data_IF_428531007246
#
_entry.id   IF_428531007246
#
_cell.length_a   1.000
_cell.length_b   1.000
_cell.length_c   1.000
_cell.angle_alpha   90.00
_cell.angle_beta   90.00
_cell.angle_gamma   90.00
#
_symmetry.space_group_name_H-M   'P 1'
#
loop_
_entity.id
_entity.type
_entity.pdbx_description
1 polymer ?
#
# COMPACT_ATOMS: atom_id res chain seq x y z
N UNK A 1 27.37 -13.83 -4.32
CA UNK A 1 26.37 -13.44 -3.38
C UNK A 1 24.89 -13.31 -3.91
N UNK A 2 24.08 -14.12 -3.15
CA UNK A 2 22.82 -14.22 -2.99
C UNK A 2 21.84 -13.11 -2.67
N UNK A 3 20.92 -12.95 -3.60
CA UNK A 3 20.02 -11.32 -3.02
C UNK A 3 18.41 -12.47 -3.29
N UNK A 4 17.74 -12.53 -1.99
CA UNK A 4 16.87 -12.60 -1.92
C UNK A 4 15.39 -11.16 -1.82
N UNK A 5 14.83 -11.28 -2.72
CA UNK A 5 13.87 -10.37 -3.13
C UNK A 5 12.56 -10.58 -2.61
N UNK A 6 11.87 -9.93 -1.66
CA UNK A 6 10.53 -10.61 -1.11
C UNK A 6 9.86 -9.88 -2.03
N UNK A 7 8.58 -10.33 -3.01
CA UNK A 7 7.68 -9.98 -3.60
C UNK A 7 6.60 -10.87 -3.13
N UNK A 8 5.75 -10.51 -1.52
CA UNK A 8 4.57 -10.99 -1.48
C UNK A 8 3.54 -10.37 -1.93
N UNK A 9 3.33 -9.04 -2.72
CA UNK A 9 2.38 -8.42 -3.22
C UNK A 9 2.37 -8.92 -5.61
N UNK A 10 3.71 -10.07 -5.41
CA UNK A 10 3.59 -10.21 -7.35
C UNK A 10 3.71 -9.41 -8.27
N UNK A 11 4.39 -7.80 -7.71
CA UNK A 11 4.54 -6.90 -8.56
C UNK A 11 5.87 -7.23 -10.04
N UNK A 12 6.86 -8.60 -9.44
CA UNK A 12 7.76 -8.50 -10.31
C UNK A 12 7.11 -10.03 -11.62
N UNK A 13 6.06 -9.98 -11.80
CA UNK A 13 5.62 -11.50 -12.50
C UNK A 13 6.25 -11.66 -13.98
N UNK A 14 6.85 -10.58 -14.30
CA UNK A 14 7.33 -10.16 -15.44
C UNK A 14 8.87 -10.43 -15.76
N UNK A 15 9.52 -10.19 -14.35
CA UNK A 15 10.80 -10.39 -14.36
C UNK A 15 11.52 -11.81 -14.84
N UNK A 16 12.84 -11.78 -15.90
CA UNK A 16 13.68 -12.76 -15.89
C UNK A 16 14.45 -13.67 -14.76
N UNK A 17 14.18 -13.11 -13.48
CA UNK A 17 14.47 -13.38 -12.33
C UNK A 17 13.73 -14.92 -12.19
N UNK A 18 14.30 -16.49 -11.79
CA UNK A 18 13.70 -17.17 -10.56
C UNK A 18 12.65 -16.84 -9.67
N UNK A 19 11.78 -17.30 -9.76
CA UNK A 19 10.68 -17.19 -9.05
C UNK A 19 10.42 -18.95 -7.56
N UNK A 20 10.22 -18.12 -6.51
CA UNK A 20 9.56 -19.02 -5.25
C UNK A 20 8.70 -18.43 -5.26
N UNK A 21 7.35 -18.84 -5.78
CA UNK A 21 5.91 -18.79 -5.37
C UNK A 21 4.67 -19.46 -4.41
N UNK A 22 5.30 -21.11 -4.46
CA UNK A 22 4.51 -21.84 -3.29
C UNK A 22 5.38 -22.48 -2.99
N UNK A 23 4.73 -23.36 -1.55
CA UNK A 23 6.05 -24.40 -0.64
C UNK A 23 6.42 -25.28 -1.56
N UNK A 24 5.51 -26.14 -2.34
CA UNK A 24 6.51 -26.75 -3.40
C UNK A 24 7.74 -26.45 -4.29
N UNK A 25 7.47 -25.10 -4.65
CA UNK A 25 8.84 -24.67 -4.91
C UNK A 25 9.94 -24.21 -3.89
N UNK A 26 9.74 -24.42 -3.23
CA UNK A 26 10.76 -23.90 -1.94
C UNK A 26 11.98 -25.01 -1.83
N UNK A 27 11.81 -26.74 -2.02
CA UNK A 27 13.00 -26.88 -2.23
C UNK A 27 14.16 -26.83 -3.44
N UNK A 28 13.27 -26.83 -4.68
CA UNK A 28 13.63 -26.47 -5.85
C UNK A 28 14.66 -25.41 -5.52
N UNK A 29 13.92 -24.35 -4.93
CA UNK A 29 14.35 -23.16 -4.71
C UNK A 29 15.56 -23.39 -4.04
N UNK A 30 15.76 -23.69 -2.96
CA UNK A 30 16.93 -24.40 -1.67
C UNK A 30 17.85 -24.90 -2.50
N UNK A 31 17.42 -25.67 -3.18
CA UNK A 31 18.69 -26.59 -3.90
C UNK A 31 19.34 -25.39 -4.60
N UNK A 32 18.78 -24.85 -6.05
CA UNK A 32 19.49 -23.66 -6.62
C UNK A 32 20.26 -22.06 -6.17
N UNK A 33 19.84 -22.07 -4.87
CA UNK A 33 20.28 -21.15 -4.03
C UNK A 33 21.85 -22.04 -3.31
N UNK A 34 21.93 -23.24 -2.96
CA UNK A 34 23.00 -24.44 -2.68
C UNK A 34 24.02 -24.28 -3.30
N UNK A 35 23.37 -24.21 -4.75
CA UNK A 35 23.84 -24.45 -6.04
C UNK A 35 25.12 -23.13 -6.10
N UNK A 36 24.78 -22.66 -6.97
CA UNK A 36 24.85 -20.94 -6.64
C UNK A 36 26.09 -20.67 -5.53
N UNK A 37 25.43 -20.98 -4.27
CA UNK A 37 26.81 -20.48 -3.43
C UNK A 37 27.84 -21.61 -3.10
N UNK A 38 28.05 -22.41 -3.87
CA UNK A 38 28.77 -23.82 -3.87
C UNK A 38 29.81 -23.09 -5.25
N UNK A 39 29.11 -22.98 -6.37
CA UNK A 39 29.44 -22.42 -7.82
C UNK A 39 30.55 -20.92 -7.25
N UNK A 40 29.84 -20.46 -5.93
CA UNK A 40 30.26 -19.13 -5.83
C UNK A 40 29.87 -17.87 -7.11
N UNK A 41 28.89 -17.78 -7.06
CA UNK A 41 27.98 -17.59 -8.19
C UNK A 41 26.87 -16.49 -7.69
N UNK A 42 27.03 -15.05 -8.26
CA UNK A 42 25.79 -14.15 -8.12
C UNK A 42 24.28 -14.97 -8.31
N UNK A 43 23.80 -14.96 -7.39
CA UNK A 43 22.19 -15.74 -7.50
C UNK A 43 21.41 -14.85 -7.06
N UNK A 44 19.83 -14.01 -7.65
CA UNK A 44 18.90 -13.34 -7.49
C UNK A 44 17.37 -14.66 -7.64
N UNK A 45 16.81 -14.47 -6.40
CA UNK A 45 15.97 -14.80 -6.38
C UNK A 45 14.69 -14.43 -5.86
N UNK A 46 13.46 -14.25 -6.58
CA UNK A 46 11.94 -13.57 -6.36
C UNK A 46 11.08 -14.62 -5.11
N UNK A 47 11.14 -14.37 -4.36
CA UNK A 47 10.47 -15.18 -3.24
C UNK A 47 8.77 -14.33 -2.54
N UNK A 48 7.68 -15.32 -2.87
CA UNK A 48 6.43 -14.45 -2.91
C UNK A 48 5.64 -14.94 -1.69
N UNK A 49 6.02 -15.95 -0.86
CA UNK A 49 5.71 -16.28 0.32
C UNK A 49 6.54 -16.12 1.67
N UNK A 50 5.64 -15.35 2.11
CA UNK A 50 6.22 -15.10 3.95
C UNK A 50 6.76 -15.84 4.65
N UNK A 51 6.20 -17.32 4.72
CA UNK A 51 6.75 -18.41 5.02
C UNK A 51 8.52 -18.66 4.66
N UNK A 52 7.81 -18.56 3.42
CA UNK A 52 9.69 -18.72 2.42
C UNK A 52 10.71 -18.26 2.96
N UNK A 53 10.49 -16.62 3.14
CA UNK A 53 11.23 -15.75 3.56
C UNK A 53 11.52 -15.87 4.49
N UNK A 54 10.99 -16.42 5.97
CA UNK A 54 11.21 -16.69 7.27
C UNK A 54 12.26 -18.27 7.17
N UNK A 55 11.77 -18.80 6.05
CA UNK A 55 12.72 -20.47 6.25
C UNK A 55 14.47 -19.75 5.67
N UNK A 56 14.15 -19.42 4.74
CA UNK A 56 15.29 -18.41 3.70
C UNK A 56 16.09 -17.88 4.88
N UNK A 57 15.39 -17.18 5.66
CA UNK A 57 16.35 -16.31 6.34
C UNK A 57 16.86 -17.11 7.61
N UNK A 58 16.38 -17.92 8.28
CA UNK A 58 16.73 -18.87 9.09
C UNK A 58 17.80 -20.38 8.63
N UNK A 59 18.25 -19.82 7.02
CA UNK A 59 19.02 -20.92 6.44
C UNK A 59 20.13 -20.03 6.50
N UNK A 60 20.45 -18.36 5.74
CA UNK A 60 21.50 -17.78 5.98
C UNK A 60 22.01 -17.74 7.18
N UNK A 61 21.07 -17.53 8.16
CA UNK A 61 21.95 -17.44 9.70
C UNK A 61 23.18 -18.63 10.00
N UNK A 62 23.31 -19.40 9.18
CA UNK A 62 23.83 -20.41 9.02
C UNK A 62 25.41 -19.97 8.42
N UNK A 63 25.39 -18.90 7.05
CA UNK A 63 26.67 -18.36 6.47
C UNK A 63 26.93 -17.01 6.63
N UNK A 64 28.53 -17.18 6.93
CA UNK A 64 29.22 -15.66 7.61
C UNK A 64 28.28 -14.02 6.67
N UNK A 65 28.41 -13.41 7.34
CA UNK A 65 27.42 -11.75 7.06
C UNK A 65 27.90 -11.42 5.62
N UNK A 66 27.15 -11.00 5.06
CA UNK A 66 27.36 -10.97 3.27
C UNK A 66 27.40 -11.54 2.56
N UNK A 67 27.35 -13.09 2.87
CA UNK A 67 26.71 -13.78 1.77
C UNK A 67 25.37 -13.74 1.51
N UNK A 68 24.44 -13.39 1.93
CA UNK A 68 23.06 -12.92 1.28
C UNK A 68 22.35 -11.77 2.17
N UNK A 69 22.05 -11.01 0.46
CA UNK A 69 21.24 -9.78 1.21
C UNK A 69 19.72 -9.96 0.79
N UNK A 70 18.93 -9.75 1.22
CA UNK A 70 17.40 -10.00 1.86
C UNK A 70 16.81 -8.50 1.20
N UNK A 71 15.98 -7.75 -0.11
CA UNK A 71 15.25 -6.74 0.07
C UNK A 71 13.90 -7.24 -0.40
N UNK A 72 13.13 -6.28 0.22
CA UNK A 72 11.67 -6.30 -0.30
C UNK A 72 10.73 -5.79 -0.70
N UNK A 73 10.17 -5.78 -1.41
CA UNK A 73 9.63 -4.85 -2.59
C UNK A 73 8.55 -4.00 -1.84
N UNK A 74 8.73 -2.90 -1.29
CA UNK A 74 7.83 -1.79 -0.58
C UNK A 74 6.51 -1.59 -1.54
N UNK A 75 5.38 -2.38 -1.00
CA UNK A 75 4.18 -2.02 -1.80
C UNK A 75 3.64 -0.26 -1.59
N UNK A 76 4.38 0.47 -1.01
CA UNK A 76 4.35 2.17 -0.89
C UNK A 76 5.50 2.32 -2.38
N UNK A 77 6.61 1.93 -2.41
CA UNK A 77 7.52 2.12 -3.85
C UNK A 77 6.75 1.69 -4.79
N UNK A 78 6.01 0.68 -4.90
CA UNK A 78 5.59 -0.08 -6.34
C UNK A 78 3.53 1.17 -6.08
N UNK A 79 3.15 1.54 -4.96
CA UNK A 79 1.84 2.32 -5.36
C UNK A 79 2.61 3.81 -5.82
N UNK A 80 3.67 4.01 -5.54
CA UNK A 80 4.07 5.60 -5.81
C UNK A 80 4.71 5.68 -7.16
N UNK A 81 5.41 4.45 -7.82
CA UNK A 81 5.34 4.49 -9.25
C UNK A 81 4.51 4.15 -10.62
N UNK A 82 3.11 3.68 -9.95
CA UNK A 82 1.89 3.65 -10.32
C UNK A 82 1.05 4.05 -10.37
N UNK A 83 1.31 4.95 -9.51
CA UNK A 83 -0.03 6.16 -9.47
C UNK A 83 0.91 7.70 -10.02
N UNK A 84 2.62 7.74 -9.95
CA UNK A 84 3.22 8.85 -9.83
C UNK A 84 2.83 10.07 -9.12
N UNK A 85 2.44 9.42 -7.82
CA UNK A 85 1.98 10.60 -6.82
C UNK A 85 3.04 10.59 -5.74
N UNK A 86 3.24 11.54 -4.67
CA UNK A 86 3.96 11.40 -3.29
C UNK A 86 3.07 10.57 -2.34
N UNK A 87 3.41 9.20 -1.77
CA UNK A 87 2.60 8.80 -0.85
C UNK A 87 2.65 9.74 0.65
N UNK A 88 2.06 9.92 1.78
CA UNK A 88 2.62 10.45 3.20
C UNK A 88 3.21 9.77 3.65
N UNK A 89 4.20 9.87 4.33
CA UNK A 89 5.03 8.99 5.27
C UNK A 89 4.22 8.42 6.23
N UNK A 90 2.70 8.94 7.06
CA UNK A 90 2.33 7.88 7.56
C UNK A 90 1.37 7.24 6.84
N UNK A 91 1.44 6.55 5.87
CA UNK A 91 0.53 5.63 5.16
C UNK A 91 1.65 4.46 5.13
N UNK A 92 1.64 2.99 5.52
CA UNK A 92 2.20 2.05 5.72
C UNK A 92 2.06 1.39 4.31
N UNK A 93 2.60 -0.44 4.63
CA UNK A 93 2.49 -0.72 3.68
C UNK A 93 1.04 -1.72 3.99
N UNK A 94 1.01 -1.89 5.28
CA UNK A 94 -0.08 -2.38 5.46
C UNK A 94 -1.28 -2.03 5.14
N UNK A 95 -1.17 -0.44 5.39
CA UNK A 95 -2.39 0.09 4.56
C UNK A 95 -2.88 0.58 3.28
N UNK A 96 -1.65 0.01 2.67
CA UNK A 96 -1.84 -0.21 1.34
C UNK A 96 -2.01 -1.46 0.62
N UNK A 97 -1.71 -2.69 1.87
CA UNK A 97 -1.86 -4.02 1.43
C UNK A 97 -3.90 -4.20 2.01
N UNK A 98 -3.94 -4.02 2.90
CA UNK A 98 -5.26 -3.55 3.39
C UNK A 98 -6.56 -3.29 2.52
N UNK A 99 -6.26 -2.35 2.19
CA UNK A 99 -6.95 -1.25 1.71
C UNK A 99 -6.84 -1.67 -0.07
N UNK A 100 -5.76 -2.73 -0.26
CA UNK A 100 -6.24 -3.57 -2.27
C UNK A 100 -5.86 -2.15 -3.16
N UNK A 101 -5.10 -1.44 -2.87
CA UNK A 101 -5.17 -0.16 -3.41
C UNK A 101 -3.99 -0.25 -4.92
N UNK A 102 -3.02 -1.41 -4.71
CA UNK A 102 -2.18 -2.48 -5.70
C UNK A 102 -2.85 -3.05 -6.86
N UNK A 103 -3.94 -3.95 -5.84
CA UNK A 103 -4.75 -4.82 -7.12
C UNK A 103 -5.87 -3.52 -7.74
N UNK A 104 -6.59 -2.57 -6.78
CA UNK A 104 -7.50 -1.76 -7.83
C UNK A 104 -6.86 -1.25 -8.76
N UNK A 105 -7.97 -0.80 -9.64
CA UNK A 105 -7.94 0.02 -11.37
C UNK A 105 -7.78 1.26 -11.12
N UNK A 106 -8.04 1.96 -9.56
CA UNK A 106 -7.49 3.40 -9.21
C UNK A 106 -6.63 4.27 -9.85
N UNK A 107 -7.05 5.37 -10.31
CA UNK A 107 -5.73 6.34 -10.80
C UNK A 107 -6.49 7.72 -10.20
N UNK A 108 -5.12 8.16 -9.57
CA UNK A 108 -5.32 9.84 -9.36
C UNK A 108 -5.62 10.72 -10.82
N UNK A 109 -6.56 11.33 -10.13
CA UNK A 109 -6.82 12.45 -11.09
C UNK A 109 -5.59 13.57 -11.30
N UNK A 110 -4.94 14.64 -12.43
CA UNK A 110 -4.40 15.22 -12.37
C UNK A 110 -4.53 16.14 -11.16
N UNK A 111 -3.34 16.51 -10.29
CA UNK A 111 -4.01 17.94 -9.42
C UNK A 111 -3.88 17.04 -8.43
N UNK A 112 -4.84 15.79 -8.31
CA UNK A 112 -4.80 15.25 -6.91
C UNK A 112 -4.00 14.62 -5.47
N UNK A 113 -3.99 15.12 -4.77
CA UNK A 113 -3.21 14.10 -3.94
C UNK A 113 -3.60 13.12 -3.19
N UNK A 114 -2.61 11.87 -2.81
CA UNK A 114 -2.56 10.61 -2.62
C UNK A 114 -4.40 10.73 -1.28
N UNK A 115 -4.84 11.09 -0.69
CA UNK A 115 -5.69 11.36 0.05
C UNK A 115 -7.03 12.20 -0.61
N UNK A 116 -7.11 12.93 -1.52
CA UNK A 116 -7.99 13.59 -2.84
C UNK A 116 -8.34 12.46 -3.25
N UNK A 117 -7.61 11.29 -3.92
CA UNK A 117 -7.86 10.35 -4.40
C UNK A 117 -8.66 9.25 -4.11
N UNK A 118 -8.16 8.69 -3.08
CA UNK A 118 -9.04 7.90 -1.76
C UNK A 118 -10.54 8.75 -1.64
N UNK A 119 -10.38 10.08 -1.21
CA UNK A 119 -11.77 10.27 -0.57
C UNK A 119 -12.47 10.76 -1.74
N UNK A 120 -11.98 10.73 -3.06
CA UNK A 120 -13.06 10.73 -4.33
C UNK A 120 -13.64 9.34 -4.89
N UNK A 121 -12.61 8.23 -4.75
CA UNK A 121 -13.16 6.77 -5.25
C UNK A 121 -13.97 6.45 -3.73
N UNK A 122 -13.60 6.49 -2.52
CA UNK A 122 -14.25 5.97 -1.47
C UNK A 122 -15.25 6.40 -0.91
N UNK A 123 -15.57 7.36 -1.26
CA UNK A 123 -16.56 8.02 -0.40
C UNK A 123 -16.87 9.08 -1.72
N UNK A 124 -16.82 10.53 -1.59
CA UNK A 124 -17.54 11.61 -2.48
C UNK A 124 -16.58 12.61 -3.41
N UNK A 125 -16.56 12.49 -4.44
CA UNK A 125 -15.68 13.43 -4.64
C UNK A 125 -15.25 15.16 -4.32
N UNK A 126 -16.55 15.14 -3.60
CA UNK A 126 -17.01 16.47 -2.56
C UNK A 126 -15.89 16.73 -1.43
N UNK A 127 -15.65 15.64 -1.07
CA UNK A 127 -15.04 15.43 0.14
C UNK A 127 -13.31 16.05 -0.05
N UNK A 128 -12.76 16.24 -1.54
CA UNK A 128 -11.44 16.55 -2.50
C UNK A 128 -11.45 18.21 -1.97
N UNK A 129 -12.35 18.60 -1.90
CA UNK A 129 -12.13 19.92 -1.60
C UNK A 129 -11.79 20.24 -0.10
N UNK A 130 -10.67 21.06 0.20
CA UNK A 130 -9.94 21.51 1.23
C UNK A 130 -10.47 22.47 2.19
N UNK A 131 -11.82 22.97 1.96
CA UNK A 131 -12.91 23.65 2.59
C UNK A 131 -13.92 23.36 2.75
N UNK A 132 -15.06 23.07 4.02
CA UNK A 132 -16.39 22.59 4.11
C UNK A 132 -17.11 23.30 2.96
N UNK A 133 -17.76 22.71 1.77
CA UNK A 133 -18.30 23.24 0.81
C UNK A 133 -19.39 23.69 1.25
N UNK A 134 -20.16 24.65 1.66
CA UNK A 134 -21.37 25.09 2.59
C UNK A 134 -22.26 25.16 0.97
N UNK A 135 -22.20 26.25 0.20
CA UNK A 135 -23.17 26.13 -0.85
C UNK A 135 -22.72 24.90 -1.68
N UNK A 136 -22.75 23.82 -1.43
CA UNK A 136 -22.96 22.37 -1.71
C UNK A 136 -23.34 21.41 -0.70
N UNK A 137 -23.55 22.02 0.26
CA UNK A 137 -24.56 21.03 1.48
C UNK A 137 -25.99 19.94 1.02
N UNK A 138 -26.50 20.50 0.21
CA UNK A 138 -27.63 19.27 -0.37
C UNK A 138 -26.90 18.38 -1.38
N UNK A 139 -25.89 18.19 -2.12
CA UNK A 139 -25.35 17.45 -2.64
C UNK A 139 -24.04 16.40 -1.58
N UNK A 140 -23.47 17.18 -0.59
CA UNK A 140 -23.12 16.20 0.05
C UNK A 140 -23.70 15.33 0.78
N UNK A 141 -24.86 15.91 1.46
CA UNK A 141 -25.61 14.79 1.47
C UNK A 141 -26.11 14.11 1.05
N UNK A 142 -26.65 14.14 -0.13
CA UNK A 142 -27.08 12.93 -1.12
C UNK A 142 -26.06 12.34 -1.22
N UNK A 143 -24.75 12.52 -1.64
CA UNK A 143 -24.07 11.98 -2.05
C UNK A 143 -23.29 10.60 -0.87
N UNK A 144 -23.88 10.57 0.45
CA UNK A 144 -23.92 10.22 1.45
C UNK A 144 -24.33 8.75 1.61
N UNK A 145 -23.58 7.51 1.47
CA UNK A 145 -23.79 6.19 1.06
C UNK A 145 -23.31 5.17 2.94
N UNK A 146 -24.83 5.49 3.23
CA UNK A 146 -24.75 5.30 4.78
C UNK A 146 -23.83 3.40 4.82
N UNK A 147 -24.04 2.58 3.80
CA UNK A 147 -23.49 1.54 3.85
C UNK A 147 -21.77 1.53 3.60
N UNK A 148 -21.86 2.34 2.43
CA UNK A 148 -20.20 2.47 1.82
C UNK A 148 -19.36 2.99 2.73
N UNK A 149 -19.91 3.44 3.07
CA UNK A 149 -18.86 4.39 3.96
C UNK A 149 -19.11 3.95 5.80
N UNK A 150 -19.62 3.53 6.10
CA UNK A 150 -19.83 2.80 7.26
C UNK A 150 -18.79 1.35 7.11
N UNK A 151 -19.07 1.19 5.86
CA UNK A 151 -17.71 -0.63 5.25
C UNK A 151 -16.13 0.28 5.26
N UNK A 152 -16.27 1.72 4.99
CA UNK A 152 -15.04 1.96 4.82
C UNK A 152 -14.15 2.42 6.11
N UNK A 153 -14.88 2.83 7.10
CA UNK A 153 -14.65 3.37 8.37
C UNK A 153 -13.84 2.19 8.91
N UNK A 154 -14.50 1.18 8.24
CA UNK A 154 -13.61 -0.33 8.87
C UNK A 154 -12.29 -0.52 8.72
N UNK A 155 -12.21 0.50 7.69
CA UNK A 155 -10.66 0.18 6.85
C UNK A 155 -9.73 1.53 7.47
N UNK A 156 -8.73 1.01 8.57
CA UNK A 156 -8.05 2.22 9.49
C UNK A 156 -7.67 3.01 8.44
N UNK A 157 -7.05 3.38 7.26
CA UNK A 157 -6.20 3.92 6.01
C UNK A 157 -7.77 4.99 5.75
N UNK A 158 -8.86 4.34 5.07
CA UNK A 158 -9.52 5.40 4.86
C UNK A 158 -10.77 6.00 5.85
N UNK A 159 -11.06 5.12 7.05
CA UNK A 159 -11.29 6.30 8.02
C UNK A 159 -10.42 7.45 8.72
N UNK A 160 -8.84 6.78 8.77
CA UNK A 160 -8.04 8.30 9.19
C UNK A 160 -7.91 9.92 8.00
N UNK A 161 -8.29 8.94 6.51
CA UNK A 161 -8.53 9.92 5.66
C UNK A 161 -9.32 10.41 5.79
N UNK A 162 -10.49 9.98 5.75
CA UNK A 162 -11.65 10.81 6.46
C UNK A 162 -11.75 11.69 7.57
N UNK A 163 -11.29 11.35 8.55
CA UNK A 163 -11.06 11.90 10.02
C UNK A 163 -10.11 13.42 9.60
N UNK A 164 -9.19 13.12 8.98
CA UNK A 164 -8.11 13.67 8.54
C UNK A 164 -8.60 15.24 7.51
N UNK A 165 -9.31 15.36 6.94
CA UNK A 165 -10.38 15.71 5.94
C UNK A 165 -11.31 16.85 6.68
N UNK A 166 -12.33 16.07 8.08
CA UNK A 166 -12.82 16.65 8.30
C UNK A 166 -12.38 17.69 9.51
N UNK A 167 -10.95 17.31 10.29
CA UNK A 167 -10.66 17.82 10.87
C UNK A 167 -10.04 18.97 10.40
N UNK A 168 -9.43 19.30 9.08
CA UNK A 168 -9.03 20.22 8.09
C UNK A 168 -10.33 21.08 7.87
N UNK A 169 -11.48 20.79 7.66
CA UNK A 169 -12.51 21.55 7.20
C UNK A 169 -12.94 22.39 8.81
N UNK A 170 -13.05 21.55 10.02
CA UNK A 170 -12.94 22.27 11.02
C UNK A 170 -11.90 23.26 11.42
N UNK A 171 -10.96 23.34 11.21
CA UNK A 171 -9.99 23.88 11.39
C UNK A 171 -10.14 25.55 10.80
N UNK A 172 -10.95 25.35 9.24
CA UNK A 172 -10.61 26.18 8.29
C UNK A 172 -12.31 26.77 8.48
N UNK A 173 -12.85 26.32 9.28
CA UNK A 173 -14.48 26.93 9.43
C UNK A 173 -14.39 28.72 9.60
N UNK A 174 -15.19 29.03 8.90
CA UNK A 174 -14.93 30.81 8.84
C UNK A 174 -15.93 31.16 10.09
N UNK A 175 -17.04 29.93 10.97
CA UNK A 175 -17.91 30.41 11.77
C UNK A 175 -17.84 29.06 12.78
N UNK A 176 -18.20 29.49 13.94
CA UNK A 176 -18.94 28.24 14.92
C UNK A 176 -19.81 27.23 14.35
N UNK A 177 -20.80 28.45 13.50
CA UNK A 177 -22.41 27.42 12.77
C UNK A 177 -21.31 25.93 11.55
N UNK A 178 -20.66 26.81 11.16
CA UNK A 178 -19.68 25.84 9.91
C UNK A 178 -19.39 24.77 10.41
N UNK A 179 -18.75 25.23 11.68
CA UNK A 179 -17.71 24.28 12.40
C UNK A 179 -18.87 23.07 13.01
N UNK A 180 -20.03 23.56 14.05
CA UNK A 180 -20.64 22.55 13.96
C UNK A 180 -21.51 21.89 13.14
N UNK A 181 -21.87 22.36 11.41
CA UNK A 181 -22.21 21.41 10.81
C UNK A 181 -21.21 20.21 10.00
N UNK A 182 -19.48 20.65 10.49
CA UNK A 182 -18.74 19.44 10.33
C UNK A 182 -18.59 18.59 11.43
N UNK A 183 -19.48 18.49 12.73
CA UNK A 183 -19.66 17.75 13.98
C UNK A 183 -20.36 16.93 13.62
N UNK A 184 -21.83 17.27 13.21
CA UNK A 184 -23.18 16.32 12.67
C UNK A 184 -22.62 15.21 12.17
#
# INVERSE_FOLDING_TARGET
MINIISDLTLLLRSSQKKHISTIKEYSVGYMNILEALNAHEDYSVVVQTEVIVQWLKKMAARYPQGTFLFESIDARSALTQRWNIDIPIRVTNEDILQTGLLTSDLRPQPGFSFEDTLLAHYYAPILTSRTFPFTQISPLLEAVDHKQWKANLGIPLLARTLHSRLEEWKSKARSSEQRQLVEL
#
